data_IF_211133815955
#
_entry.id   IF_211133815955
#
_cell.length_a   1.000
_cell.length_b   1.000
_cell.length_c   1.000
_cell.angle_alpha   90.00
_cell.angle_beta   90.00
_cell.angle_gamma   90.00
#
_symmetry.space_group_name_H-M   'P 1'
#
loop_
_entity.id
_entity.type
_entity.pdbx_description
1 polymer ?
#
# COMPACT_ATOMS: atom_id res chain seq x y z
N UNK A 1 8.19 25.02 8.52
CA UNK A 1 8.06 23.76 9.24
C UNK A 1 7.44 23.08 8.59
N UNK A 2 7.90 21.64 8.13
CA UNK A 2 6.95 20.80 7.77
C UNK A 2 7.08 19.64 9.15
N UNK A 3 5.80 19.39 9.49
CA UNK A 3 5.64 18.28 10.45
C UNK A 3 5.21 17.16 9.75
N UNK A 4 5.97 16.22 9.92
CA UNK A 4 5.71 14.43 9.66
C UNK A 4 4.92 13.60 10.90
N UNK A 5 3.87 13.53 10.22
CA UNK A 5 3.23 12.86 11.58
C UNK A 5 2.43 11.70 10.81
N UNK A 6 2.70 10.39 11.58
CA UNK A 6 2.00 9.34 10.94
C UNK A 6 0.21 9.07 11.27
N UNK A 7 0.48 8.91 9.57
CA UNK A 7 -1.36 8.86 9.14
C UNK A 7 -2.18 8.00 9.92
N UNK A 8 -1.54 6.61 9.26
CA UNK A 8 -2.52 5.32 9.61
C UNK A 8 -1.19 4.14 9.26
N UNK A 9 -1.29 2.72 9.17
CA UNK A 9 -0.84 1.62 9.75
C UNK A 9 -1.59 0.47 9.18
N UNK A 10 -0.93 -0.50 8.04
CA UNK A 10 -1.60 -1.73 7.77
C UNK A 10 -0.57 -2.80 7.47
N UNK A 11 -1.29 -3.66 8.31
CA UNK A 11 0.33 -5.22 7.81
C UNK A 11 -0.54 -5.88 7.31
N UNK A 12 -0.28 -5.42 5.89
CA UNK A 12 -0.79 -5.87 4.50
C UNK A 12 0.28 -7.11 3.89
N UNK A 13 1.42 -6.62 3.71
CA UNK A 13 2.59 -7.42 3.25
C UNK A 13 3.01 -8.93 4.64
N UNK A 14 3.47 -9.62 4.00
CA UNK A 14 3.92 -11.24 4.07
C UNK A 14 5.70 -11.08 4.45
N UNK A 15 5.88 -9.96 3.32
CA UNK A 15 7.74 -9.90 2.98
C UNK A 15 7.70 -8.44 3.18
N UNK A 16 9.32 -8.07 2.51
CA UNK A 16 9.14 -6.75 2.38
C UNK A 16 8.69 -6.28 1.38
N UNK A 17 8.22 -4.64 1.40
CA UNK A 17 7.50 -3.99 0.56
C UNK A 17 8.85 -3.19 -0.44
N UNK A 18 8.89 -3.85 -1.92
CA UNK A 18 9.76 -3.24 -2.88
C UNK A 18 9.63 -2.02 -3.50
N UNK A 19 8.00 -1.50 -4.06
CA UNK A 19 7.83 -0.54 -4.42
C UNK A 19 6.63 -0.15 -4.32
N UNK A 20 6.37 1.45 -3.89
CA UNK A 20 5.23 2.15 -3.53
C UNK A 20 4.85 3.00 -4.81
N UNK A 21 3.25 2.89 -5.30
CA UNK A 21 2.95 3.79 -6.73
C UNK A 21 1.71 4.25 -5.80
N UNK A 22 1.43 6.27 -5.89
CA UNK A 22 0.26 6.84 -5.63
C UNK A 22 -0.01 7.13 -6.83
N UNK A 23 -1.69 6.86 -7.19
CA UNK A 23 -2.09 7.78 -7.74
C UNK A 23 -3.39 8.04 -7.48
N UNK A 24 -3.87 9.58 -7.62
CA UNK A 24 -5.07 10.68 -7.25
C UNK A 24 -4.96 10.22 -5.46
N UNK A 25 -6.25 9.55 -5.19
CA UNK A 25 -6.33 9.13 -4.37
C UNK A 25 -6.04 7.24 -3.69
N UNK A 26 -5.36 6.41 -4.63
CA UNK A 26 -4.94 5.41 -4.73
C UNK A 26 -3.97 5.11 -4.42
N UNK A 27 -3.46 4.37 -3.37
CA UNK A 27 -1.94 4.21 -2.64
C UNK A 27 -1.75 2.34 -3.25
N UNK A 28 -0.80 2.20 -4.39
CA UNK A 28 -0.49 0.49 -4.66
C UNK A 28 1.05 0.22 -3.94
N UNK A 29 1.09 -1.04 -3.05
CA UNK A 29 2.50 -1.47 -2.68
C UNK A 29 2.64 -2.47 -3.06
N UNK A 30 3.79 -2.74 -3.59
CA UNK A 30 4.26 -4.28 -4.11
C UNK A 30 5.17 -4.35 -3.21
N UNK A 31 5.26 -5.88 -2.52
CA UNK A 31 6.13 -7.02 -2.11
C UNK A 31 6.79 -7.65 -2.50
N UNK A 32 7.94 -8.60 -1.92
CA UNK A 32 8.41 -10.04 -2.42
C UNK A 32 7.63 -11.26 -1.76
N UNK A 33 6.40 -11.07 -1.35
CA UNK A 33 5.24 -11.66 -1.09
C UNK A 33 4.08 -11.94 -2.36
N UNK A 34 4.96 -11.91 -3.76
CA UNK A 34 4.21 -12.17 -4.83
C UNK A 34 2.85 -11.33 -4.98
N UNK A 35 2.38 -10.32 -4.22
CA UNK A 35 1.07 -9.41 -3.72
C UNK A 35 1.36 -8.05 -4.00
N UNK A 36 0.38 -7.45 -4.84
CA UNK A 36 0.41 -5.89 -5.02
C UNK A 36 -0.91 -5.75 -3.88
N UNK A 37 -0.50 -4.92 -2.69
CA UNK A 37 -2.07 -4.05 -2.22
C UNK A 37 -2.29 -3.24 -2.51
N UNK A 38 -3.80 -2.25 -2.50
CA UNK A 38 -4.46 -1.18 -3.08
C UNK A 38 -5.00 -0.61 -1.66
N UNK A 39 -4.94 0.43 -1.34
CA UNK A 39 -5.16 1.42 -0.33
C UNK A 39 -6.15 2.61 -1.30
N UNK A 40 -7.74 2.87 -0.48
CA UNK A 40 -7.98 4.49 -0.53
C UNK A 40 -7.46 5.12 0.41
N UNK A 41 -6.62 5.94 0.07
CA UNK A 41 -5.92 7.36 1.03
C UNK A 41 -7.33 8.05 1.67
N UNK A 42 -8.11 8.11 0.97
CA UNK A 42 -9.18 8.86 1.45
C UNK A 42 -10.14 8.00 2.38
N UNK A 43 -10.36 7.00 2.37
CA UNK A 43 -11.24 6.25 3.32
C UNK A 43 -10.10 5.43 4.52
N UNK A 44 -8.97 5.12 3.71
CA UNK A 44 -7.62 4.72 4.82
C UNK A 44 -7.71 3.35 4.80
N UNK A 45 -8.39 2.53 3.66
CA UNK A 45 -8.89 1.14 3.88
C UNK A 45 -7.85 0.66 2.63
N UNK A 46 -7.66 -0.41 2.96
CA UNK A 46 -7.58 -1.69 2.05
C UNK A 46 -8.56 -1.92 0.90
N UNK A 47 -8.64 -1.69 -0.20
CA UNK A 47 -9.16 -1.78 -1.24
C UNK A 47 -9.24 -3.32 -1.98
N UNK A 48 -8.57 -3.85 -2.00
CA UNK A 48 -8.13 -5.19 -2.61
C UNK A 48 -6.47 -5.70 -2.49
N UNK A 49 -6.36 -6.73 -3.35
CA UNK A 49 -5.24 -7.38 -3.70
C UNK A 49 -5.06 -7.82 -4.92
N UNK A 50 -3.81 -7.21 -5.49
CA UNK A 50 -3.80 -8.23 -6.62
C UNK A 50 -2.77 -9.41 -5.70
N UNK A 51 -2.93 -10.76 -6.20
CA UNK A 51 -2.03 -12.18 -6.11
C UNK A 51 -2.06 -12.78 -7.00
N UNK A 52 -0.99 -13.01 -7.63
CA UNK A 52 -0.66 -13.43 -8.92
C UNK A 52 0.02 -12.26 -9.94
N UNK A 53 1.36 -12.35 -9.78
CA UNK A 53 2.31 -11.87 -10.86
C UNK A 53 2.51 -12.88 -11.20
N UNK A 54 2.49 -13.05 -12.54
CA UNK A 54 2.78 -14.49 -13.73
C UNK A 54 4.01 -13.39 -14.34
#
# INVERSE_FOLDING_TARGET
KYKLVRSFVTRSHMASIRCIAKVNNYLATGGHDEAIYLYDMKTRKEVGKLTHHQ
#
